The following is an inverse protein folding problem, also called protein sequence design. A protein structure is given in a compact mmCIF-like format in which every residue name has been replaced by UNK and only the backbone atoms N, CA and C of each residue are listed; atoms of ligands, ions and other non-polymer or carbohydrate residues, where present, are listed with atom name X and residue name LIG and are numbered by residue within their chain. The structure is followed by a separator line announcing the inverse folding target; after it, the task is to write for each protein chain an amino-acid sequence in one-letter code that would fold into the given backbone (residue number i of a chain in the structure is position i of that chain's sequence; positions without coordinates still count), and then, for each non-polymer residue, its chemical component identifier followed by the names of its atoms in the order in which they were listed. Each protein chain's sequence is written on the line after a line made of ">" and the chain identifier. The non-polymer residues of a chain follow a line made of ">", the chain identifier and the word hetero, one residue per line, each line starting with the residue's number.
data_IF_827047141899
#
_entry.id   IF_827047141899
#
_cell.length_a   1.000
_cell.length_b   1.000
_cell.length_c   1.000
_cell.angle_alpha   90.00
_cell.angle_beta   90.00
_cell.angle_gamma   90.00
#
_symmetry.space_group_name_H-M   'P 1'
#
loop_
_entity.id
_entity.type
_entity.pdbx_description
1 polymer ?
#
# COMPACT_ATOMS: atom_id res chain seq x y z
N UNK A 1 45.67 62.03 -21.29
CA UNK A 1 45.30 61.96 -22.97
C UNK A 1 44.40 61.04 -22.74
N UNK A 2 43.22 61.28 -23.43
CA UNK A 2 42.39 60.70 -24.73
C UNK A 2 41.87 59.36 -23.81
N UNK A 3 40.45 59.86 -23.85
CA UNK A 3 39.28 59.68 -24.60
C UNK A 3 39.02 58.05 -24.95
N UNK A 4 37.92 57.77 -24.07
CA UNK A 4 36.11 57.37 -25.05
C UNK A 4 35.82 56.06 -25.01
N UNK A 5 34.74 55.68 -24.59
CA UNK A 5 33.22 55.92 -25.02
C UNK A 5 32.20 54.82 -24.72
N UNK A 6 31.73 54.68 -24.35
CA UNK A 6 30.15 54.64 -24.39
C UNK A 6 29.74 54.01 -25.49
N UNK A 7 28.89 52.35 -24.97
CA UNK A 7 27.47 52.37 -25.24
C UNK A 7 27.25 50.86 -24.45
N UNK A 8 25.74 50.29 -23.65
CA UNK A 8 24.65 50.60 -23.83
C UNK A 8 23.98 49.59 -24.95
N UNK A 9 23.44 48.76 -24.39
CA UNK A 9 22.13 47.95 -24.32
C UNK A 9 21.83 47.13 -23.46
N UNK A 10 20.31 47.83 -22.93
CA UNK A 10 19.08 46.92 -22.37
C UNK A 10 18.87 45.38 -23.16
N UNK A 11 18.82 44.73 -22.66
CA UNK A 11 17.57 43.51 -23.25
C UNK A 11 17.16 42.83 -22.08
N UNK A 12 15.96 43.10 -22.40
CA UNK A 12 15.17 42.12 -21.43
C UNK A 12 14.67 40.89 -21.81
N UNK A 13 15.51 39.99 -21.11
CA UNK A 13 15.37 38.17 -21.21
C UNK A 13 14.24 37.60 -20.21
N UNK A 14 13.31 37.44 -20.96
CA UNK A 14 12.14 37.29 -20.51
C UNK A 14 12.16 35.82 -19.87
N UNK A 15 12.05 35.98 -18.41
CA UNK A 15 11.74 34.87 -17.82
C UNK A 15 11.04 34.04 -17.92
N UNK A 16 11.22 32.65 -19.16
CA UNK A 16 10.38 31.81 -19.76
C UNK A 16 9.90 30.92 -17.53
N UNK A 17 9.24 30.58 -17.61
CA UNK A 17 8.47 30.05 -16.25
C UNK A 17 7.84 28.84 -16.86
N UNK A 18 8.76 28.02 -16.43
CA UNK A 18 8.35 26.29 -17.13
C UNK A 18 7.30 26.21 -16.06
N UNK A 19 6.23 26.14 -16.32
CA UNK A 19 5.41 25.08 -15.76
C UNK A 19 5.56 23.68 -15.86
N UNK A 20 5.73 23.11 -13.99
CA UNK A 20 6.20 21.72 -14.06
C UNK A 20 4.47 21.31 -14.43
N UNK A 21 4.37 20.86 -15.50
CA UNK A 21 3.26 19.57 -15.81
C UNK A 21 3.43 19.00 -14.13
N UNK A 22 2.00 18.86 -13.56
CA UNK A 22 2.04 17.88 -12.91
C UNK A 22 1.47 16.70 -13.38
N UNK A 23 2.18 15.45 -13.48
CA UNK A 23 1.88 14.26 -14.00
C UNK A 23 0.80 13.90 -13.08
N UNK A 24 -0.68 14.09 -13.25
CA UNK A 24 -2.01 13.54 -12.91
C UNK A 24 -1.82 11.88 -12.97
N UNK A 25 -1.82 11.22 -11.84
CA UNK A 25 -1.88 10.00 -11.92
C UNK A 25 -2.79 9.15 -13.14
N UNK A 26 -2.54 9.01 -13.86
CA UNK A 26 -3.32 7.82 -15.19
C UNK A 26 -4.04 7.47 -14.49
N UNK A 27 -5.09 7.40 -15.20
CA UNK A 27 -6.82 7.16 -14.76
C UNK A 27 -6.44 5.54 -15.01
N UNK A 28 -6.23 4.34 -14.36
CA UNK A 28 -6.23 2.71 -14.10
C UNK A 28 -7.49 2.66 -14.88
N UNK A 29 -7.34 2.25 -16.04
CA UNK A 29 -8.58 1.41 -17.17
C UNK A 29 -9.06 0.39 -16.13
N UNK A 30 -10.75 0.57 -16.42
CA UNK A 30 -11.21 -0.81 -15.44
C UNK A 30 -10.26 -1.89 -15.67
N UNK A 31 -10.13 -3.05 -15.04
CA UNK A 31 -9.10 -3.99 -14.73
C UNK A 31 -9.69 -4.96 -15.40
N UNK A 32 -9.35 -5.72 -16.73
CA UNK A 32 -9.89 -6.66 -17.22
C UNK A 32 -10.00 -7.96 -16.61
N UNK A 33 -11.29 -8.53 -16.51
CA UNK A 33 -11.24 -9.36 -15.28
C UNK A 33 -12.69 -9.09 -14.39
N UNK A 34 -13.26 -8.10 -14.47
CA UNK A 34 -14.04 -7.39 -13.27
C UNK A 34 -15.36 -8.63 -13.36
N UNK A 35 -15.65 -9.26 -14.77
CA UNK A 35 -16.59 -9.47 -15.12
C UNK A 35 -16.90 -11.08 -15.09
N UNK A 36 -16.14 -11.85 -14.56
CA UNK A 36 -16.32 -13.34 -14.01
C UNK A 36 -16.80 -13.49 -13.10
N UNK A 37 -17.94 -13.91 -12.18
CA UNK A 37 -18.59 -14.11 -10.93
C UNK A 37 -16.97 -15.08 -10.36
N UNK A 38 -16.50 -14.57 -9.18
CA UNK A 38 -15.00 -15.37 -8.27
C UNK A 38 -15.89 -15.76 -7.07
N UNK A 39 -15.62 -17.05 -7.79
CA UNK A 39 -15.77 -18.50 -6.98
C UNK A 39 -16.00 -17.72 -5.23
N UNK A 40 -17.19 -18.23 -4.70
CA UNK A 40 -17.18 -18.41 -3.09
C UNK A 40 -15.71 -19.17 -2.50
N UNK A 41 -15.15 -17.60 -1.56
CA UNK A 41 -13.95 -18.53 -0.93
C UNK A 41 -14.73 -19.62 0.32
N UNK A 42 -13.90 -20.83 -0.39
CA UNK A 42 -13.71 -22.36 0.08
C UNK A 42 -13.83 -21.78 2.27
N UNK A 43 -12.68 -21.22 2.34
CA UNK A 43 -12.72 -20.89 3.97
C UNK A 43 -14.26 -19.99 4.68
N UNK A 44 -14.82 -19.29 3.86
CA UNK A 44 -16.30 -19.00 3.80
C UNK A 44 -16.95 -19.99 4.44
N UNK A 45 -17.19 -20.64 3.31
CA UNK A 45 -18.16 -22.02 3.62
C UNK A 45 -18.16 -22.93 4.81
N UNK A 46 -16.68 -23.46 4.85
CA UNK A 46 -15.86 -23.96 5.75
C UNK A 46 -16.43 -23.07 7.42
N UNK A 47 -16.43 -21.86 7.57
CA UNK A 47 -16.32 -21.36 8.63
C UNK A 47 -18.05 -21.43 8.90
N UNK A 48 -19.04 -21.25 7.96
CA UNK A 48 -20.04 -21.21 7.96
C UNK A 48 -20.75 -22.32 8.48
N UNK A 49 -20.55 -23.70 7.66
CA UNK A 49 -21.03 -24.94 7.84
C UNK A 49 -20.34 -25.38 9.20
N UNK A 50 -18.92 -25.56 9.40
CA UNK A 50 -18.27 -26.23 10.53
C UNK A 50 -18.27 -25.32 11.46
N UNK A 51 -17.11 -24.58 11.67
CA UNK A 51 -16.72 -23.59 12.28
C UNK A 51 -17.34 -22.70 13.28
N UNK A 52 -18.67 -22.22 13.02
CA UNK A 52 -19.31 -21.72 13.84
C UNK A 52 -20.03 -22.41 14.30
N UNK A 53 -20.72 -23.37 14.34
CA UNK A 53 -21.19 -24.54 15.00
C UNK A 53 -20.23 -25.18 16.26
N UNK A 54 -19.28 -25.38 16.04
CA UNK A 54 -18.39 -25.83 16.90
C UNK A 54 -17.72 -24.58 18.17
N UNK A 55 -17.53 -23.70 17.39
CA UNK A 55 -17.66 -22.47 18.19
C UNK A 55 -18.67 -22.68 19.17
N UNK A 56 -19.89 -22.37 19.13
CA UNK A 56 -21.09 -22.07 19.69
C UNK A 56 -21.55 -23.50 20.79
N UNK A 57 -20.70 -24.34 20.59
CA UNK A 57 -20.90 -25.65 21.44
C UNK A 57 -19.43 -25.53 22.06
N UNK A 58 -18.35 -25.36 22.20
CA UNK A 58 -17.17 -25.07 22.99
C UNK A 58 -17.39 -23.98 23.81
N UNK A 59 -18.20 -22.59 23.46
CA UNK A 59 -18.03 -21.90 24.36
C UNK A 59 -19.28 -21.71 24.97
N UNK A 60 -20.53 -22.41 24.40
CA UNK A 60 -21.56 -22.48 25.06
C UNK A 60 -22.44 -21.33 24.96
N UNK A 61 -22.51 -21.26 23.76
CA UNK A 61 -22.93 -19.70 23.12
C UNK A 61 -24.55 -20.16 22.78
N UNK A 62 -25.74 -19.09 23.22
CA UNK A 62 -27.40 -19.79 23.10
C UNK A 62 -27.65 -18.65 21.69
N UNK A 63 -26.88 -17.56 21.45
CA UNK A 63 -26.94 -16.89 20.42
C UNK A 63 -26.05 -16.66 19.46
N UNK A 64 -26.30 -17.12 18.22
CA UNK A 64 -26.02 -17.58 17.07
C UNK A 64 -24.88 -16.18 16.35
N UNK A 65 -25.34 -14.66 17.18
CA UNK A 65 -24.46 -13.83 17.08
C UNK A 65 -23.79 -13.17 17.33
N UNK A 66 -23.40 -14.20 18.79
CA UNK A 66 -22.07 -14.07 19.87
C UNK A 66 -20.93 -14.91 19.11
N UNK A 67 -21.62 -15.29 18.32
CA UNK A 67 -20.41 -15.99 17.17
C UNK A 67 -18.93 -15.35 16.84
N UNK A 68 -17.91 -15.27 17.59
CA UNK A 68 -17.08 -14.12 16.81
C UNK A 68 -16.38 -14.75 15.09
N UNK A 69 -16.52 -13.21 14.40
CA UNK A 69 -16.33 -13.43 12.93
C UNK A 69 -15.22 -12.23 12.76
N UNK A 70 -14.31 -13.04 12.30
CA UNK A 70 -13.44 -12.38 11.21
C UNK A 70 -13.74 -10.71 10.46
N UNK A 71 -12.89 -9.35 11.16
CA UNK A 71 -13.47 -8.29 10.68
C UNK A 71 -12.61 -7.90 10.01
N UNK A 72 -11.41 -8.05 9.43
CA UNK A 72 -9.95 -7.76 9.00
C UNK A 72 -9.11 -8.37 8.89
N UNK A 73 -7.89 -8.78 8.17
CA UNK A 73 -6.69 -9.27 8.13
C UNK A 73 -5.74 -8.23 7.38
N UNK A 74 -4.79 -8.04 8.65
CA UNK A 74 -3.74 -7.40 7.93
C UNK A 74 -2.54 -7.91 8.04
N UNK A 75 -2.27 -7.78 6.92
CA UNK A 75 -0.81 -8.32 6.35
C UNK A 75 0.65 -7.08 6.43
N UNK A 76 1.39 -7.65 7.23
CA UNK A 76 2.40 -6.42 7.54
C UNK A 76 3.96 -6.72 7.23
N UNK A 77 5.12 -6.22 6.44
CA UNK A 77 6.10 -7.09 6.27
C UNK A 77 7.26 -5.46 6.86
N UNK A 78 7.84 -6.12 7.84
CA UNK A 78 9.05 -5.14 8.17
C UNK A 78 10.34 -5.20 7.36
N UNK A 79 10.66 -4.47 6.42
CA UNK A 79 11.70 -4.39 5.71
C UNK A 79 12.93 -3.64 6.36
N UNK A 80 13.39 -3.61 6.96
CA UNK A 80 14.84 -3.32 7.75
C UNK A 80 15.69 -3.10 6.72
N UNK A 81 16.09 -3.72 5.94
CA UNK A 81 16.78 -4.20 5.04
C UNK A 81 16.90 -2.63 3.65
N UNK A 82 15.07 -2.27 3.51
CA UNK A 82 15.35 -1.27 2.68
C UNK A 82 16.33 0.38 3.60
N UNK A 83 16.50 0.39 4.27
CA UNK A 83 17.33 1.57 4.69
C UNK A 83 18.60 1.51 4.43
N UNK A 84 18.99 0.24 3.63
CA UNK A 84 20.40 0.04 2.81
C UNK A 84 19.71 0.35 1.60
N UNK A 85 18.68 -0.52 0.72
CA UNK A 85 18.46 -1.00 -0.57
C UNK A 85 16.73 -0.39 -0.48
N UNK A 86 16.56 1.02 -1.12
CA UNK A 86 15.35 1.18 -1.03
C UNK A 86 14.50 0.38 -1.84
N UNK A 87 15.10 -0.28 -2.96
CA UNK A 87 14.33 -1.28 -4.18
C UNK A 87 14.03 -2.10 -3.80
N UNK A 88 14.18 -3.17 -2.81
CA UNK A 88 13.88 -3.93 -1.83
C UNK A 88 12.47 -4.03 -1.19
N UNK A 89 12.32 -2.27 -0.83
CA UNK A 89 11.34 -2.18 -0.50
C UNK A 89 9.83 -1.56 -1.30
N UNK A 90 10.29 -1.67 -3.11
CA UNK A 90 9.43 -1.92 -4.30
C UNK A 90 9.11 -3.09 -4.24
N UNK A 91 10.19 -4.46 -4.54
CA UNK A 91 10.00 -5.31 -4.48
C UNK A 91 9.19 -5.94 -3.61
N UNK A 92 8.87 -5.84 -2.70
CA UNK A 92 8.18 -6.62 -1.39
C UNK A 92 6.60 -5.63 -2.02
N UNK A 93 6.12 -4.21 -2.40
CA UNK A 93 5.69 -3.85 -2.28
C UNK A 93 4.70 -4.90 -3.89
N UNK A 94 5.44 -5.16 -5.12
CA UNK A 94 4.95 -5.81 -6.08
C UNK A 94 4.32 -6.97 -5.41
N UNK A 95 5.69 -7.68 -4.64
CA UNK A 95 4.85 -8.67 -4.48
C UNK A 95 3.49 -9.11 -3.56
N UNK A 96 3.37 -8.13 -2.70
CA UNK A 96 2.39 -7.81 -1.70
C UNK A 96 1.05 -7.39 -2.65
N UNK A 97 0.98 -6.91 -3.77
CA UNK A 97 -0.16 -6.28 -4.42
C UNK A 97 -0.07 -7.59 -5.26
N UNK A 98 0.67 -8.45 -6.08
CA UNK A 98 0.62 -9.37 -6.32
C UNK A 98 -0.40 -10.47 -5.83
N UNK A 99 0.20 -10.69 -4.32
CA UNK A 99 -0.78 -11.81 -3.49
C UNK A 99 -2.05 -11.18 -3.22
N UNK A 100 -2.28 -9.67 -2.85
CA UNK A 100 -3.44 -9.41 -2.40
C UNK A 100 -4.44 -8.99 -3.29
N UNK A 101 -4.00 -8.92 -4.53
CA UNK A 101 -4.41 -7.69 -5.29
C UNK A 101 -4.92 -6.62 -4.98
N UNK A 102 -4.49 -5.70 -4.05
CA UNK A 102 -4.67 -4.27 -3.83
C UNK A 102 -2.90 -3.68 -3.50
N UNK A 103 -3.25 -2.08 -3.88
CA UNK A 103 -2.06 -1.85 -3.23
C UNK A 103 -1.71 -1.50 -2.16
N UNK A 104 -0.53 -2.11 -1.79
CA UNK A 104 0.06 -1.79 -0.16
C UNK A 104 0.25 -0.46 0.48
N UNK A 105 0.40 -0.13 1.07
CA UNK A 105 0.70 0.98 1.77
C UNK A 105 1.72 0.69 2.72
N UNK A 106 2.58 1.73 2.24
CA UNK A 106 4.26 1.81 2.61
C UNK A 106 4.22 2.40 3.76
N UNK A 107 5.01 2.08 4.93
CA UNK A 107 4.99 2.18 6.55
C UNK A 107 6.20 2.73 6.42
N UNK A 108 6.12 4.24 7.26
CA UNK A 108 7.52 5.28 7.30
C UNK A 108 7.49 4.83 8.99
N UNK A 109 8.99 5.15 9.25
CA UNK A 109 9.28 5.52 10.87
C UNK A 109 8.84 6.10 11.68
N UNK A 110 7.92 5.77 12.44
CA UNK A 110 7.37 6.59 13.50
C UNK A 110 8.54 7.80 14.17
N UNK A 111 9.58 7.31 14.46
CA UNK A 111 10.80 7.83 15.71
C UNK A 111 11.87 7.54 15.13
N UNK A 112 13.11 8.34 14.98
CA UNK A 112 14.55 8.57 14.97
C UNK A 112 15.14 7.08 15.95
N UNK A 113 16.09 6.19 15.60
CA UNK A 113 16.27 5.05 16.46
C UNK A 113 17.54 5.33 15.71
N UNK A 114 18.67 5.99 16.50
CA UNK A 114 20.23 5.62 16.12
C UNK A 114 20.91 4.04 16.24
N UNK A 115 20.60 3.44 17.16
CA UNK A 115 21.27 2.21 17.07
C UNK A 115 20.84 1.18 15.40
N UNK A 116 19.81 0.89 15.46
CA UNK A 116 19.42 1.07 13.98
C UNK A 116 19.28 1.70 12.61
N UNK A 117 20.25 2.96 12.58
CA UNK A 117 20.64 3.90 11.35
C UNK A 117 18.92 3.87 11.54
N UNK A 118 17.70 4.19 11.86
CA UNK A 118 16.71 4.61 11.69
C UNK A 118 16.32 5.91 11.67
N UNK A 119 15.85 6.91 10.38
CA UNK A 119 15.42 8.56 11.08
C UNK A 119 13.92 8.63 10.90
N UNK A 120 13.09 9.28 11.50
CA UNK A 120 11.90 9.39 10.84
C UNK A 120 11.11 9.52 10.18
N UNK A 121 10.06 9.36 9.24
CA UNK A 121 10.10 9.24 8.00
C UNK A 121 10.54 8.30 7.03
N UNK A 122 11.65 7.69 7.28
CA UNK A 122 12.15 6.29 6.57
C UNK A 122 11.03 5.32 5.86
N UNK A 123 10.98 5.20 4.99
CA UNK A 123 10.22 3.63 4.86
C UNK A 123 10.80 2.55 4.79
N UNK A 124 10.24 1.67 6.05
CA UNK A 124 10.89 0.48 6.32
C UNK A 124 9.87 -0.83 6.37
N UNK A 125 8.67 -0.15 5.36
CA UNK A 125 7.85 -1.44 5.82
C UNK A 125 6.46 -1.48 4.29
N UNK A 126 5.78 -2.67 4.31
CA UNK A 126 4.74 -2.09 3.77
C UNK A 126 3.52 -3.09 4.34
N UNK A 127 2.16 -2.48 4.47
CA UNK A 127 1.20 -3.39 5.53
C UNK A 127 -0.41 -3.31 3.90
N UNK A 128 -1.44 -4.17 4.02
CA UNK A 128 -2.01 -4.44 3.38
C UNK A 128 -3.43 -5.22 4.42
N UNK A 129 -4.35 -4.11 4.49
CA UNK A 129 -5.50 -4.63 5.05
C UNK A 129 -6.92 -4.85 4.07
N UNK A 130 -6.70 -6.18 4.51
CA UNK A 130 -8.22 -7.15 3.64
C UNK A 130 -9.08 -7.25 4.83
N UNK A 131 -10.46 -6.95 3.36
CA UNK A 131 -11.93 -6.52 3.95
C UNK A 131 -12.64 -7.58 2.60
N UNK A 132 -13.84 -8.15 3.79
CA UNK A 132 -15.05 -8.39 2.83
C UNK A 132 -14.63 -9.54 2.30
N UNK A 133 -14.95 -9.87 1.18
CA UNK A 133 -14.75 -11.20 0.46
C UNK A 133 -12.97 -11.53 0.40
N UNK A 134 -12.29 -10.72 0.08
CA UNK A 134 -10.58 -10.86 0.14
C UNK A 134 -10.16 -11.19 1.74
N UNK A 135 -10.47 -10.96 2.40
CA UNK A 135 -10.42 -11.42 4.11
C UNK A 135 -10.24 -13.12 3.59
N UNK A 136 -10.90 -13.69 2.94
CA UNK A 136 -10.95 -14.91 3.37
C UNK A 136 -10.96 -15.98 2.17
N UNK A 137 -10.72 -15.32 1.02
CA UNK A 137 -10.52 -15.82 -0.44
C UNK A 137 -9.55 -15.50 -1.48
N UNK A 138 -8.31 -14.89 -0.50
CA UNK A 138 -6.87 -15.05 -1.63
C UNK A 138 -6.20 -15.67 -0.84
N UNK A 139 -6.22 -16.15 0.30
CA UNK A 139 -5.34 -16.90 0.93
C UNK A 139 -4.89 -18.17 0.55
N UNK A 140 -5.10 -18.07 -0.56
CA UNK A 140 -5.02 -19.65 -1.58
C UNK A 140 -4.63 -19.43 -2.69
N UNK A 141 -3.59 -19.16 -3.46
CA UNK A 141 -3.02 -19.62 -4.78
C UNK A 141 -1.94 -20.51 -4.29
#
# INVERSE_FOLDING_TARGET
>A
MATKEKKGSADAGKGGKKKKGGDAPAARGPHAGADKPVPAPRLREFYANTVRGRLMEQFGLKNPHQVPTLSKIVLNVGAGEAIKQPKFLDNVVEELATITGQQPVRREAKKSIANFGLREGQEIGASVTLRGARKIGRAHV
#
